data_IF_403344787920
#
_entry.id   IF_403344787920
#
_cell.length_a   1.000
_cell.length_b   1.000
_cell.length_c   1.000
_cell.angle_alpha   90.00
_cell.angle_beta   90.00
_cell.angle_gamma   90.00
#
_symmetry.space_group_name_H-M   'P 1'
#
loop_
_entity.id
_entity.type
_entity.pdbx_description
1 polymer ?
#
# COMPACT_ATOMS: atom_id res chain seq x y z
N UNK A 1 -14.32 2.21 -6.77
CA UNK A 1 -13.13 1.41 -6.04
C UNK A 1 -13.18 -0.10 -6.49
N UNK A 2 -13.77 -0.62 -6.34
CA UNK A 2 -14.25 -2.56 -7.51
C UNK A 2 -14.33 -2.37 -8.79
N UNK A 3 -14.76 -1.58 -9.07
CA UNK A 3 -14.93 -1.47 -10.69
C UNK A 3 -13.48 -1.02 -11.39
N UNK A 4 -13.28 0.21 -10.73
CA UNK A 4 -11.78 0.44 -11.01
C UNK A 4 -10.60 -0.67 -10.85
N UNK A 5 -10.76 -1.49 -9.96
CA UNK A 5 -9.54 -2.20 -9.52
C UNK A 5 -9.90 -3.40 -10.28
N UNK A 6 -11.10 -3.40 -10.73
CA UNK A 6 -11.65 -4.81 -11.90
C UNK A 6 -10.92 -4.30 -13.23
N UNK A 7 -10.93 -3.37 -13.78
CA UNK A 7 -10.08 -3.00 -14.86
C UNK A 7 -8.89 -2.89 -14.88
N UNK A 8 -8.13 -2.41 -13.96
CA UNK A 8 -6.70 -2.49 -13.56
C UNK A 8 -6.41 -3.75 -13.53
N UNK A 9 -6.76 -4.64 -12.59
CA UNK A 9 -6.32 -6.33 -12.65
C UNK A 9 -6.74 -6.86 -14.21
N UNK A 10 -7.47 -6.62 -15.31
CA UNK A 10 -7.43 -7.28 -16.06
C UNK A 10 -6.44 -7.17 -17.29
N UNK A 11 -5.72 -5.49 -16.58
CA UNK A 11 -4.83 -5.24 -16.99
C UNK A 11 -3.33 -5.36 -16.82
N UNK A 12 -3.92 -6.21 -15.74
CA UNK A 12 -2.43 -7.06 -15.05
C UNK A 12 -1.29 -6.81 -14.35
N UNK A 13 -2.27 -5.40 -13.93
CA UNK A 13 -1.99 -4.13 -12.61
C UNK A 13 -2.39 -4.61 -11.31
N UNK A 14 -1.78 -4.61 -10.43
CA UNK A 14 -1.16 -4.57 -8.98
C UNK A 14 -2.57 -3.46 -8.20
N UNK A 15 -2.75 -3.70 -7.03
CA UNK A 15 -3.34 -2.37 -6.60
C UNK A 15 -3.14 -1.93 -5.34
N UNK A 16 -3.06 -0.71 -4.76
CA UNK A 16 -2.99 -0.51 -3.66
C UNK A 16 -4.54 0.33 -3.28
N UNK A 17 -4.98 0.39 -1.59
CA UNK A 17 -5.51 0.88 -0.80
C UNK A 17 -5.35 1.33 0.40
N UNK A 18 -5.53 2.47 0.64
CA UNK A 18 -6.55 3.12 1.74
C UNK A 18 -7.42 3.55 2.38
N UNK A 19 -8.04 1.96 3.47
CA UNK A 19 -8.81 2.21 4.20
C UNK A 19 -9.73 3.32 4.95
N UNK A 20 -8.03 3.67 5.11
CA UNK A 20 -8.50 4.45 6.64
C UNK A 20 -9.47 6.17 6.51
N UNK A 21 -10.05 5.93 5.82
CA UNK A 21 -10.99 7.03 5.27
C UNK A 21 -12.23 6.67 5.47
N UNK A 22 -12.39 5.29 5.35
CA UNK A 22 -13.76 4.56 5.29
C UNK A 22 -14.21 4.71 7.06
N UNK A 23 -15.41 5.11 7.26
CA UNK A 23 -15.73 5.09 8.90
C UNK A 23 -16.20 4.04 9.60
N UNK A 24 -15.61 3.96 10.92
CA UNK A 24 -15.41 2.52 11.50
C UNK A 24 -17.16 2.09 11.87
N UNK A 25 -16.69 0.92 11.84
CA UNK A 25 -17.69 -0.24 12.23
C UNK A 25 -18.67 0.49 13.42
N UNK A 26 -20.13 0.01 13.45
CA UNK A 26 -21.12 0.75 14.39
C UNK A 26 -21.40 2.46 13.97
N UNK A 27 -20.33 3.20 13.48
CA UNK A 27 -20.58 4.35 12.90
C UNK A 27 -22.16 5.04 12.19
N UNK A 28 -22.45 6.07 12.67
CA UNK A 28 -24.09 6.52 12.53
C UNK A 28 -24.01 6.67 10.28
N UNK A 29 -25.01 6.18 9.91
CA UNK A 29 -25.11 6.30 8.49
C UNK A 29 -26.61 6.51 7.86
N UNK A 30 -26.79 7.85 7.27
CA UNK A 30 -27.91 8.68 7.03
C UNK A 30 -28.77 8.67 8.34
N UNK A 31 -29.91 9.28 7.99
CA UNK A 31 -31.05 9.72 8.39
C UNK A 31 -32.03 8.41 9.40
N UNK A 32 -31.90 7.54 8.64
CA UNK A 32 -32.77 6.70 9.11
C UNK A 32 -31.73 5.37 9.96
N UNK A 33 -31.39 5.83 11.05
CA UNK A 33 -30.36 5.06 11.72
C UNK A 33 -29.91 3.96 11.91
N UNK A 34 -29.63 3.74 9.93
CA UNK A 34 -28.16 2.80 10.00
C UNK A 34 -26.93 3.07 10.40
N UNK A 35 -25.92 1.77 10.69
CA UNK A 35 -25.03 1.58 10.96
C UNK A 35 -23.65 1.19 10.22
N UNK A 36 -22.65 1.62 10.14
CA UNK A 36 -21.36 1.18 8.91
C UNK A 36 -21.02 -0.34 9.42
N UNK A 37 -20.45 -0.98 8.59
CA UNK A 37 -20.04 -2.10 8.52
C UNK A 37 -18.39 -1.65 9.07
N UNK A 38 -17.79 -0.49 8.85
CA UNK A 38 -16.45 -0.79 9.06
C UNK A 38 -15.49 -1.00 7.66
N UNK A 39 -14.30 -0.61 7.65
CA UNK A 39 -13.28 -0.98 6.86
C UNK A 39 -13.31 -2.21 6.05
N UNK A 40 -12.90 -3.37 7.31
CA UNK A 40 -12.69 -4.64 7.30
C UNK A 40 -13.66 -5.34 6.97
N UNK A 41 -15.06 -4.94 6.80
CA UNK A 41 -16.01 -5.69 5.98
C UNK A 41 -16.18 -5.86 4.39
N UNK A 42 -15.29 -4.85 3.97
CA UNK A 42 -15.43 -4.53 2.62
C UNK A 42 -14.34 -5.16 1.94
N UNK A 43 -13.43 -5.41 2.79
CA UNK A 43 -12.07 -6.45 2.10
C UNK A 43 -12.64 -7.67 1.26
N UNK A 44 -13.17 -8.51 1.81
CA UNK A 44 -13.91 -9.80 1.03
C UNK A 44 -14.59 -9.14 -0.32
N UNK A 45 -15.23 -8.07 -0.17
CA UNK A 45 -15.79 -8.19 -1.37
C UNK A 45 -14.75 -7.21 -3.04
N UNK A 46 -13.30 -6.52 -2.23
CA UNK A 46 -12.64 -6.70 -3.38
C UNK A 46 -11.63 -7.46 -3.71
N UNK A 47 -11.50 -8.83 -2.94
CA UNK A 47 -11.07 -10.00 -2.38
C UNK A 47 -11.77 -10.48 -3.58
N UNK A 48 -13.21 -11.57 -3.47
CA UNK A 48 -13.97 -11.85 -4.67
C UNK A 48 -13.63 -11.40 -5.83
N UNK A 49 -13.69 -10.03 -6.06
CA UNK A 49 -13.56 -9.17 -7.39
C UNK A 49 -12.04 -9.29 -7.76
N UNK A 50 -11.55 -9.73 -6.99
CA UNK A 50 -9.93 -9.75 -7.51
C UNK A 50 -9.44 -11.11 -8.01
N UNK A 51 -10.44 -12.44 -7.07
CA UNK A 51 -9.92 -14.03 -7.52
C UNK A 51 -11.10 -14.02 -9.19
N UNK A 52 -12.02 -13.53 -9.08
CA UNK A 52 -12.74 -13.34 -10.53
C UNK A 52 -11.94 -13.24 -11.52
N UNK A 53 -11.26 -11.77 -11.77
CA UNK A 53 -10.36 -11.02 -12.43
C UNK A 53 -9.04 -11.53 -12.86
N UNK A 54 -8.87 -12.25 -13.32
CA UNK A 54 -7.35 -12.66 -14.10
C UNK A 54 -7.05 -12.24 -15.36
N UNK A 55 -5.90 -11.94 -15.17
CA UNK A 55 -4.70 -11.28 -16.07
C UNK A 55 -4.95 -12.13 -17.48
N UNK A 56 -5.93 -12.77 -18.52
CA UNK A 56 -5.39 -13.44 -19.86
C UNK A 56 -6.13 -14.98 -18.89
N UNK A 57 -6.71 -15.01 -17.66
CA UNK A 57 -7.05 -16.22 -17.43
C UNK A 57 -6.08 -16.82 -16.40
N UNK A 58 -4.82 -16.48 -16.58
CA UNK A 58 -3.56 -16.85 -16.02
C UNK A 58 -3.01 -16.20 -14.51
N UNK A 59 -2.60 -14.67 -14.65
CA UNK A 59 -2.19 -14.24 -13.67
C UNK A 59 -3.39 -13.81 -12.65
N UNK A 60 -3.22 -14.27 -11.30
CA UNK A 60 -4.56 -14.06 -10.11
C UNK A 60 -4.01 -12.35 -9.78
N UNK A 61 -5.07 -11.54 -9.72
CA UNK A 61 -4.79 -10.20 -9.33
C UNK A 61 -3.98 -9.96 -7.81
N UNK A 62 -3.65 -8.78 -7.40
CA UNK A 62 -2.79 -8.71 -6.15
C UNK A 62 -3.27 -7.11 -5.86
N UNK A 63 -3.39 -7.41 -4.56
CA UNK A 63 -3.67 -6.35 -3.54
C UNK A 63 -3.24 -5.86 -2.50
N UNK A 64 -2.97 -4.74 -2.30
CA UNK A 64 -2.55 -4.41 -0.63
C UNK A 64 -3.73 -3.75 -0.08
N UNK A 65 -3.87 -3.61 1.13
CA UNK A 65 -4.74 -2.81 1.50
C UNK A 65 -4.43 -2.17 3.36
N UNK A 66 -3.96 -0.98 3.39
CA UNK A 66 -3.78 -0.38 4.29
C UNK A 66 -4.92 0.21 5.11
N UNK A 67 -4.20 0.09 6.66
CA UNK A 67 -5.31 0.79 7.96
C UNK A 67 -4.15 1.50 8.36
N UNK A 68 -4.60 2.87 8.77
CA UNK A 68 -4.22 3.66 9.79
C UNK A 68 -4.16 3.27 11.23
N UNK A 69 -3.06 2.67 12.06
CA UNK A 69 -2.81 2.40 13.19
C UNK A 69 -3.85 3.40 14.70
N UNK A 70 -4.14 4.46 14.31
CA UNK A 70 -5.27 5.05 14.87
C UNK A 70 -6.54 4.84 14.31
N UNK A 71 -7.06 3.81 13.32
CA UNK A 71 -8.40 3.91 13.38
C UNK A 71 -9.08 2.96 14.17
N UNK A 72 -10.07 3.67 14.34
CA UNK A 72 -10.99 2.30 15.70
C UNK A 72 -10.97 0.98 15.21
N UNK A 73 -11.18 0.31 14.07
CA UNK A 73 -11.23 -0.66 13.80
C UNK A 73 -9.77 -1.62 13.32
N UNK A 74 -8.83 -0.70 14.19
CA UNK A 74 -7.14 -1.65 13.91
C UNK A 74 -7.08 -2.85 14.16
N UNK A 75 -7.85 -3.14 15.52
CA UNK A 75 -7.69 -4.56 16.10
C UNK A 75 -8.00 -5.49 15.24
N UNK A 76 -9.99 -5.32 14.59
CA UNK A 76 -10.37 -6.01 13.63
C UNK A 76 -9.28 -6.37 11.98
N UNK A 77 -8.92 -5.28 12.15
CA UNK A 77 -7.65 -5.29 10.61
C UNK A 77 -6.59 -6.17 10.63
N UNK A 78 -5.42 -5.99 11.99
CA UNK A 78 -4.87 -6.95 12.12
C UNK A 78 -5.25 -8.46 12.40
N UNK A 79 -6.56 -9.17 13.06
CA UNK A 79 -6.84 -10.35 12.90
C UNK A 79 -7.89 -10.97 11.74
N UNK A 80 -7.54 -9.96 10.51
CA UNK A 80 -8.74 -9.93 9.49
C UNK A 80 -8.03 -11.66 8.55
N UNK A 81 -6.79 -11.70 8.59
CA UNK A 81 -6.21 -13.23 8.08
C UNK A 81 -6.07 -14.21 8.97
N UNK A 82 -6.43 -14.18 10.34
CA UNK A 82 -6.20 -15.36 11.31
C UNK A 82 -6.77 -16.51 10.71
N UNK A 83 -7.35 -16.89 9.60
CA UNK A 83 -7.48 -17.78 8.58
C UNK A 83 -6.85 -18.26 7.56
N UNK A 84 -6.31 -19.20 6.90
CA UNK A 84 -5.20 -19.48 6.03
C UNK A 84 -5.51 -19.30 5.42
N UNK A 85 -7.24 -19.60 4.32
CA UNK A 85 -7.76 -19.17 3.36
C UNK A 85 -8.28 -17.49 3.32
N UNK A 86 -8.03 -16.94 4.35
CA UNK A 86 -8.51 -15.38 4.12
C UNK A 86 -7.84 -14.36 3.57
N UNK A 87 -8.39 -14.38 2.92
CA UNK A 87 -7.91 -12.70 1.64
C UNK A 87 -6.72 -13.15 1.57
N UNK A 88 -6.61 -14.27 0.41
CA UNK A 88 -4.99 -14.84 0.22
C UNK A 88 -4.73 -14.11 -1.10
N UNK A 89 -5.36 -13.15 -1.54
CA UNK A 89 -4.87 -11.83 -3.20
C UNK A 89 -4.75 -10.74 -2.46
N UNK A 90 -4.42 -10.66 -1.13
CA UNK A 90 -4.61 -9.11 -0.14
C UNK A 90 -3.46 -9.36 0.68
N UNK A 91 -2.39 -8.45 0.74
CA UNK A 91 -1.63 -8.10 1.99
C UNK A 91 -1.96 -7.09 2.65
N UNK A 92 -2.00 -7.08 3.85
CA UNK A 92 -2.63 -5.79 4.88
C UNK A 92 -0.91 -5.55 5.29
N UNK A 93 -1.07 -4.47 5.76
CA UNK A 93 -0.42 -3.40 6.22
C UNK A 93 -0.68 -2.28 7.17
N UNK A 94 -0.39 -2.33 8.30
CA UNK A 94 -0.79 -1.56 9.51
C UNK A 94 0.51 0.09 9.01
N UNK A 95 -0.78 0.70 8.75
CA UNK A 95 0.05 2.42 8.61
C UNK A 95 0.26 2.78 9.75
N UNK A 96 1.34 2.88 10.42
CA UNK A 96 2.30 3.48 11.69
C UNK A 96 2.70 4.67 11.41
N UNK A 97 2.92 5.05 12.78
CA UNK A 97 3.45 6.73 12.60
C UNK A 97 4.84 7.02 13.60
N UNK A 98 5.34 7.96 13.31
CA UNK A 98 6.72 7.68 13.84
C UNK A 98 6.51 7.99 15.84
N UNK A 99 5.03 8.77 16.04
CA UNK A 99 4.36 9.33 17.48
C UNK A 99 4.14 7.84 17.80
N UNK A 100 3.28 6.87 17.35
CA UNK A 100 3.13 5.29 17.72
C UNK A 100 4.06 4.45 17.96
N UNK A 101 5.19 4.30 17.18
CA UNK A 101 5.99 4.19 18.08
C UNK A 101 6.54 3.89 18.99
N UNK A 102 7.08 5.83 19.05
CA UNK A 102 7.30 6.27 20.41
C UNK A 102 6.65 6.05 21.71
N UNK A 103 5.21 5.55 21.55
CA UNK A 103 4.54 5.24 22.74
C UNK A 103 4.58 3.99 22.82
N UNK A 104 4.67 3.32 21.77
CA UNK A 104 5.00 1.51 21.89
C UNK A 104 5.83 1.81 22.98
N UNK A 105 7.31 2.48 22.89
CA UNK A 105 8.82 2.18 23.59
C UNK A 105 8.21 2.60 24.85
N UNK A 106 7.87 3.54 25.25
CA UNK A 106 7.25 4.01 26.65
C UNK A 106 6.14 2.88 27.45
N UNK A 107 5.65 2.26 26.80
CA UNK A 107 4.13 1.72 27.02
C UNK A 107 2.91 2.64 27.19
N UNK A 108 2.86 4.29 26.24
CA UNK A 108 2.24 5.09 26.59
C UNK A 108 0.65 4.67 25.43
N UNK A 109 -0.70 5.27 26.11
CA UNK A 109 -1.43 5.20 25.15
C UNK A 109 -1.70 6.37 24.36
N UNK A 110 -2.66 5.37 22.76
CA UNK A 110 -2.52 6.64 22.08
C UNK A 110 -4.13 6.55 21.42
N UNK A 111 -4.42 7.88 20.90
CA UNK A 111 -5.82 8.15 20.67
C UNK A 111 -6.05 7.53 18.83
N UNK A 112 -7.56 6.88 19.47
CA UNK A 112 -8.30 6.34 17.99
C UNK A 112 -9.18 6.87 17.39
N UNK A 113 -8.88 7.62 16.40
CA UNK A 113 -9.54 8.97 15.76
C UNK A 113 -10.70 8.21 14.59
N UNK A 114 -12.13 8.58 15.02
CA UNK A 114 -12.95 8.58 13.55
C UNK A 114 -12.15 9.48 11.97
N UNK A 115 -12.26 8.52 11.73
CA UNK A 115 -12.03 9.46 10.13
C UNK A 115 -13.03 10.55 9.36
N UNK A 116 -14.49 9.99 10.07
CA UNK A 116 -15.13 11.25 9.77
C UNK A 116 -15.55 12.42 10.50
N UNK A 117 -15.66 12.21 12.16
CA UNK A 117 -15.85 13.03 12.87
C UNK A 117 -14.74 14.29 12.74
N UNK A 118 -13.73 13.15 13.05
CA UNK A 118 -12.44 13.82 13.80
C UNK A 118 -11.96 13.65 14.68
N UNK A 119 -13.24 13.04 15.45
CA UNK A 119 -13.24 13.06 17.02
C UNK A 119 -12.14 11.81 17.89
N UNK A 120 -11.50 12.02 18.72
CA UNK A 120 -11.14 10.93 19.56
C UNK A 120 -12.31 9.98 19.97
N UNK A 121 -11.94 9.06 20.16
CA UNK A 121 -13.47 8.05 20.26
C UNK A 121 -12.93 6.60 21.55
N UNK A 122 -11.67 6.57 21.58
CA UNK A 122 -11.22 5.53 22.61
C UNK A 122 -9.60 6.06 22.91
N UNK A 123 -8.83 5.50 23.43
CA UNK A 123 -7.55 5.76 23.82
C UNK A 123 -7.22 4.26 24.24
N UNK A 124 -6.08 3.50 23.81
CA UNK A 124 -5.63 2.51 23.74
C UNK A 124 -4.07 1.94 23.80
N UNK A 125 -3.53 1.00 24.27
CA UNK A 125 -2.41 1.31 24.66
C UNK A 125 -1.78 0.78 23.40
N UNK A 126 -0.72 1.52 23.43
CA UNK A 126 0.63 1.49 22.15
C UNK A 126 1.20 -0.07 21.90
N UNK A 127 1.79 -0.05 22.74
CA UNK A 127 2.44 -1.66 22.91
C UNK A 127 1.94 -2.86 23.01
N UNK A 128 -0.05 -2.94 23.37
CA UNK A 128 -0.17 -4.09 23.53
C UNK A 128 -1.13 -4.03 21.89
N UNK A 129 -1.26 -2.97 21.10
CA UNK A 129 -1.71 -2.87 19.92
C UNK A 129 -0.24 -3.63 18.69
N UNK A 130 0.64 -3.09 19.20
CA UNK A 130 2.25 -3.40 18.45
C UNK A 130 2.28 -4.73 18.72
N UNK A 131 2.21 -5.40 20.16
CA UNK A 131 2.09 -6.76 20.62
C UNK A 131 1.48 -7.84 19.26
N UNK A 132 0.04 -7.23 19.32
CA UNK A 132 -0.75 -7.80 18.38
C UNK A 132 -0.76 -8.01 16.94
N UNK A 133 -0.12 -7.09 16.67
CA UNK A 133 0.43 -6.96 14.93
C UNK A 133 1.68 -7.99 14.67
N UNK A 134 2.53 -7.99 15.50
CA UNK A 134 3.94 -8.98 16.05
C UNK A 134 3.25 -10.47 16.22
N UNK A 135 2.09 -10.73 16.67
CA UNK A 135 1.87 -12.14 16.99
C UNK A 135 0.82 -12.60 15.47
N UNK A 136 0.37 -11.58 15.10
CA UNK A 136 -0.14 -11.55 13.78
C UNK A 136 0.80 -12.26 12.42
N UNK A 137 1.86 -11.40 12.79
CA UNK A 137 2.99 -11.09 11.73
C UNK A 137 3.82 -12.77 11.76
N UNK A 138 3.67 -13.35 13.11
CA UNK A 138 4.00 -14.41 13.18
C UNK A 138 3.76 -15.40 13.06
N UNK A 139 2.10 -15.58 12.97
CA UNK A 139 1.85 -16.29 12.69
C UNK A 139 1.14 -16.62 11.28
N UNK A 140 0.96 -15.17 10.39
CA UNK A 140 0.77 -15.42 8.89
C UNK A 140 0.79 -14.89 8.01
N UNK A 141 2.80 -14.26 8.38
CA UNK A 141 3.36 -13.42 7.74
C UNK A 141 2.70 -11.88 7.46
N UNK A 142 1.31 -11.56 8.01
CA UNK A 142 0.74 -10.44 7.82
C UNK A 142 -0.01 -9.69 9.19
N UNK A 143 -0.52 -8.80 9.68
CA UNK A 143 0.21 -7.42 7.97
C UNK A 143 1.46 -6.89 8.68
N UNK A 144 1.79 -6.85 7.40
CA UNK A 144 3.40 -5.98 7.34
C UNK A 144 2.87 -4.44 8.14
N UNK A 145 4.34 -3.83 8.68
CA UNK A 145 4.22 -2.09 8.59
C UNK A 145 4.51 -1.22 7.57
N UNK A 146 3.70 0.00 7.44
CA UNK A 146 4.26 0.67 6.97
C UNK A 146 4.40 2.55 7.28
N UNK A 147 5.53 2.84 7.14
CA UNK A 147 6.03 4.28 8.14
C UNK A 147 5.35 5.18 7.41
N UNK A 148 3.99 5.43 7.28
CA UNK A 148 3.42 6.31 6.26
C UNK A 148 3.78 7.73 6.62
N UNK A 149 3.97 8.05 7.70
CA UNK A 149 4.61 9.47 8.07
C UNK A 149 5.97 10.03 7.45
N UNK A 150 6.86 8.93 8.00
CA UNK A 150 8.15 8.86 6.74
C UNK A 150 7.64 9.26 5.33
N UNK A 151 7.02 7.94 4.72
CA UNK A 151 6.79 8.15 3.39
C UNK A 151 6.02 9.50 3.10
N UNK A 152 5.55 9.79 3.16
CA UNK A 152 4.75 11.40 3.24
C UNK A 152 5.63 12.89 3.99
N UNK A 153 6.51 12.20 4.56
CA UNK A 153 7.63 13.62 4.34
C UNK A 153 8.45 13.80 3.40
N UNK A 154 8.94 12.48 2.97
CA UNK A 154 10.02 12.40 1.68
C UNK A 154 9.05 12.33 0.39
N UNK A 155 7.90 12.98 0.40
CA UNK A 155 6.87 13.00 -1.04
C UNK A 155 7.61 14.38 -1.59
N UNK A 156 8.14 13.80 -3.11
CA UNK A 156 8.99 14.47 -4.20
C UNK A 156 7.44 15.49 -4.63
N UNK A 157 5.82 15.32 -4.29
CA UNK A 157 5.20 16.19 -4.89
C UNK A 157 4.17 16.23 -4.09
N UNK A 158 4.44 16.76 -2.91
CA UNK A 158 3.05 17.57 -2.03
C UNK A 158 2.32 18.48 -2.52
N UNK A 159 2.20 18.81 -3.28
CA UNK A 159 1.37 19.81 -4.09
C UNK A 159 0.10 19.09 -5.06
N UNK A 160 0.30 18.07 -5.12
CA UNK A 160 -0.43 17.23 -5.62
C UNK A 160 -1.53 15.94 -4.37
N UNK A 161 -0.75 15.70 -3.43
CA UNK A 161 -1.72 15.35 -2.88
C UNK A 161 -0.70 14.43 -1.03
N UNK A 162 -1.32 13.83 -0.26
CA UNK A 162 -0.82 13.20 0.66
C UNK A 162 -0.21 11.61 0.25
N UNK A 163 0.71 10.84 0.47
CA UNK A 163 0.31 9.56 0.30
C UNK A 163 -0.15 8.94 1.57
N UNK A 164 -0.87 7.68 1.58
CA UNK A 164 -1.36 7.28 2.47
C UNK A 164 -1.36 5.96 1.93
N UNK A 165 -1.13 5.54 0.94
CA UNK A 165 -0.76 3.67 0.73
C UNK A 165 0.40 3.83 0.01
N UNK A 166 0.85 2.44 -0.67
CA UNK A 166 1.75 1.86 -1.28
C UNK A 166 1.27 0.83 -2.50
N UNK A 167 2.09 0.75 -3.05
CA UNK A 167 1.86 -0.13 -4.37
C UNK A 167 1.73 -1.72 -3.48
N UNK A 168 1.26 -2.95 -4.43
CA UNK A 168 0.98 -4.55 -4.08
C UNK A 168 2.15 -5.34 -3.12
N UNK A 169 3.38 -4.59 -3.25
CA UNK A 169 4.22 -5.02 -2.84
C UNK A 169 5.27 -4.48 -1.93
N UNK A 170 4.42 -3.32 -1.97
CA UNK A 170 4.96 -2.20 -0.68
C UNK A 170 5.97 -1.15 -1.25
N UNK A 171 6.95 -1.68 -1.98
CA UNK A 171 7.78 -0.81 -2.82
C UNK A 171 7.62 0.55 -3.54
N UNK A 172 6.59 1.01 -3.62
CA UNK A 172 6.39 2.24 -4.54
C UNK A 172 5.18 2.99 -3.81
N UNK A 173 5.28 4.06 -2.91
CA UNK A 173 4.40 5.09 -2.19
C UNK A 173 3.75 5.85 -3.48
N UNK A 174 2.78 5.40 -3.32
CA UNK A 174 1.49 6.21 -4.46
C UNK A 174 0.17 7.39 -3.99
N UNK A 175 0.52 7.96 -4.67
CA UNK A 175 -0.80 8.87 -4.53
C UNK A 175 -2.05 8.48 -5.16
N UNK A 176 -3.13 8.41 -4.89
CA UNK A 176 -4.34 8.50 -5.16
C UNK A 176 -4.66 8.17 -6.72
N UNK A 177 -4.84 7.19 -7.90
CA UNK A 177 -4.65 6.82 -9.10
C UNK A 177 -3.35 7.18 -9.52
N UNK A 178 -2.40 6.98 -8.88
CA UNK A 178 -0.63 7.34 -9.03
C UNK A 178 -0.29 5.46 -9.91
N UNK A 179 0.17 5.56 -11.25
CA UNK A 179 0.90 4.47 -11.46
C UNK A 179 2.17 4.96 -11.35
N UNK A 180 2.83 3.81 -11.49
CA UNK A 180 4.43 3.52 -11.96
C UNK A 180 4.85 2.28 -12.54
N UNK A 181 5.58 2.41 -13.51
CA UNK A 181 6.07 0.81 -14.22
C UNK A 181 7.63 1.02 -13.88
N UNK A 182 8.08 0.09 -13.56
CA UNK A 182 9.14 -0.84 -12.85
C UNK A 182 10.27 -1.15 -13.80
N UNK A 183 11.51 -1.25 -13.63
CA UNK A 183 12.46 -1.63 -14.42
C UNK A 183 13.89 -2.46 -13.40
N UNK A 184 14.47 -3.44 -13.53
CA UNK A 184 15.82 -3.90 -12.59
C UNK A 184 16.66 -4.18 -13.45
N UNK A 185 17.84 -3.46 -13.24
CA UNK A 185 19.25 -3.95 -13.13
C UNK A 185 20.04 -4.71 -12.71
N UNK A 186 20.80 -5.52 -13.73
CA UNK A 186 21.32 -7.29 -12.89
C UNK A 186 22.95 -6.68 -12.61
N UNK A 187 22.55 -6.47 -11.10
CA UNK A 187 24.10 -5.99 -10.77
C UNK A 187 25.45 -6.99 -10.92
N UNK A 188 24.69 -8.22 -11.15
CA UNK A 188 26.02 -9.27 -11.61
C UNK A 188 26.67 -9.04 -12.70
N UNK A 189 25.61 -8.56 -13.56
CA UNK A 189 26.30 -7.84 -14.87
C UNK A 189 27.17 -6.47 -14.75
N UNK A 190 27.40 -6.00 -13.84
CA UNK A 190 27.42 -4.66 -13.71
C UNK A 190 29.07 -4.59 -13.04
N UNK A 191 29.47 -5.73 -13.16
CA UNK A 191 31.14 -6.04 -12.33
C UNK A 191 32.36 -5.80 -13.29
N UNK A 192 32.98 -5.28 -12.63
CA UNK A 192 34.41 -5.28 -13.47
C UNK A 192 35.32 -6.70 -12.89
N UNK A 193 35.70 -7.69 -13.36
CA UNK A 193 36.49 -8.68 -12.52
C UNK A 193 37.91 -8.72 -13.08
N UNK A 194 38.36 -8.26 -11.85
CA UNK A 194 40.23 -8.68 -12.49
C UNK A 194 40.82 -10.23 -11.89
N UNK A 195 41.95 -10.29 -11.68
CA UNK A 195 42.98 -11.99 -11.71
C UNK A 195 42.53 -12.20 -10.11
N UNK A 196 41.72 -11.08 -8.98
CA UNK A 196 41.73 -11.73 -7.86
C UNK A 196 40.26 -11.02 -6.83
N UNK A 197 39.77 -10.11 -7.96
CA UNK A 197 39.23 -9.33 -7.10
C UNK A 197 37.74 -9.38 -8.36
N UNK A 198 36.49 -8.59 -7.87
CA UNK A 198 35.52 -8.59 -8.32
C UNK A 198 35.38 -7.01 -8.06
N UNK A 199 34.66 -5.69 -8.46
CA UNK A 199 34.09 -4.72 -7.70
C UNK A 199 33.23 -4.36 -8.79
N UNK A 200 31.87 -3.35 -8.51
CA UNK A 200 31.27 -2.28 -9.48
C UNK A 200 32.01 -1.81 -10.29
N UNK A 201 31.85 -2.05 -11.63
CA UNK A 201 31.83 -0.78 -12.97
C UNK A 201 30.68 0.23 -12.43
N UNK A 202 31.44 0.99 -11.74
CA UNK A 202 30.02 2.27 -11.85
C UNK A 202 30.04 3.03 -12.96
N UNK A 203 31.28 3.46 -13.66
CA UNK A 203 31.06 4.29 -15.09
C UNK A 203 29.72 3.05 -15.83
N UNK A 204 30.09 1.66 -16.36
CA UNK A 204 29.00 1.43 -16.79
C UNK A 204 27.66 1.16 -16.28
N UNK A 205 27.60 0.78 -14.76
CA UNK A 205 26.44 0.84 -14.24
C UNK A 205 25.51 2.56 -14.27
N UNK A 206 26.13 3.28 -14.37
CA UNK A 206 25.80 4.88 -14.38
C UNK A 206 25.32 5.33 -15.87
N UNK A 207 25.90 4.67 -17.13
CA UNK A 207 25.35 4.76 -17.80
C UNK A 207 24.07 3.92 -18.47
N UNK A 208 24.23 2.29 -17.99
CA UNK A 208 23.18 1.31 -18.05
C UNK A 208 21.44 2.35 -16.70
N UNK A 209 21.76 2.89 -15.89
CA UNK A 209 21.07 3.97 -15.25
C UNK A 209 20.52 4.85 -15.71
N UNK A 210 21.31 5.75 -16.26
CA UNK A 210 20.61 6.48 -17.64
C UNK A 210 19.90 6.16 -18.89
N UNK A 211 20.09 5.44 -19.30
CA UNK A 211 19.21 4.32 -20.45
C UNK A 211 17.45 3.86 -19.82
N UNK A 212 17.72 3.39 -18.54
CA UNK A 212 16.55 2.54 -17.83
C UNK A 212 15.93 3.40 -17.08
N UNK A 213 16.10 5.19 -16.93
CA UNK A 213 15.58 6.13 -16.55
C UNK A 213 14.94 6.62 -17.63
N UNK A 214 15.04 6.82 -18.52
CA UNK A 214 14.92 7.31 -19.98
C UNK A 214 13.52 6.01 -20.65
N UNK A 215 14.46 4.79 -20.78
CA UNK A 215 13.29 3.67 -21.19
C UNK A 215 11.93 3.77 -20.18
N UNK A 216 12.12 3.75 -18.88
CA UNK A 216 10.95 3.86 -18.46
C UNK A 216 10.12 5.52 -18.20
N UNK A 217 10.83 6.37 -18.31
CA UNK A 217 10.38 7.61 -19.02
C UNK A 217 8.90 7.59 -20.17
N UNK A 218 9.86 7.06 -21.10
CA UNK A 218 9.25 6.68 -22.46
C UNK A 218 8.03 5.99 -22.36
N UNK A 219 8.39 4.44 -21.69
CA UNK A 219 7.47 3.84 -21.16
C UNK A 219 5.83 4.41 -20.83
N UNK A 220 5.85 5.44 -19.89
CA UNK A 220 4.83 6.54 -19.37
C UNK A 220 4.12 6.85 -21.13
N UNK A 221 4.96 7.29 -21.92
CA UNK A 221 3.81 7.91 -22.84
C UNK A 221 3.35 7.35 -23.79
N UNK A 222 3.33 5.61 -24.73
CA UNK A 222 3.49 4.99 -25.09
C UNK A 222 2.51 3.65 -24.07
N UNK A 223 2.29 4.06 -22.81
CA UNK A 223 1.40 2.99 -21.86
C UNK A 223 -0.32 3.14 -22.11
N UNK A 224 -0.99 2.40 -22.38
CA UNK A 224 -2.13 2.27 -21.91
C UNK A 224 -2.75 2.14 -21.33
N UNK A 225 -3.10 2.93 -20.66
CA UNK A 225 -4.07 3.35 -19.03
C UNK A 225 -5.90 2.65 -19.09
N UNK A 226 -5.86 2.16 -18.04
CA UNK A 226 -6.87 1.77 -17.90
C UNK A 226 -8.43 2.32 -17.20
N UNK A 227 -7.83 3.21 -16.91
CA UNK A 227 -8.34 4.66 -16.42
C UNK A 227 -8.32 6.14 -16.97
N UNK A 228 -8.74 7.06 -17.59
CA UNK A 228 -8.47 8.25 -17.69
C UNK A 228 -7.51 8.97 -16.49
N UNK A 229 -8.28 8.81 -15.56
CA UNK A 229 -7.90 9.16 -13.80
C UNK A 229 -6.43 9.16 -14.15
N UNK A 230 -6.08 7.42 -14.25
CA UNK A 230 -4.55 7.00 -14.30
C UNK A 230 -3.89 7.63 -14.56
N UNK A 231 -4.28 7.80 -15.91
CA UNK A 231 -3.54 8.60 -17.29
C UNK A 231 -3.24 9.93 -17.06
N UNK A 232 -4.31 10.75 -16.32
CA UNK A 232 -3.72 11.91 -15.90
C UNK A 232 -3.15 12.24 -14.61
N UNK A 233 -2.99 11.52 -13.51
CA UNK A 233 -2.12 11.65 -12.54
C UNK A 233 -1.06 11.20 -13.06
N UNK A 234 -0.78 10.07 -13.71
CA UNK A 234 0.90 9.68 -14.11
C UNK A 234 1.56 10.55 -15.08
N UNK A 235 0.72 11.06 -15.71
CA UNK A 235 1.37 12.14 -16.77
C UNK A 235 1.93 13.70 -16.28
N UNK A 236 1.24 13.78 -14.45
CA UNK A 236 1.39 14.77 -13.81
C UNK A 236 3.09 14.88 -12.76
N UNK A 237 3.00 13.26 -12.52
CA UNK A 237 3.68 12.39 -11.68
C UNK A 237 5.15 12.34 -11.91
N UNK A 238 4.84 11.84 -13.48
CA UNK A 238 6.01 10.60 -14.12
C UNK A 238 7.00 9.76 -13.38
N UNK A 239 5.96 9.29 -12.23
CA UNK A 239 6.99 8.62 -11.27
C UNK A 239 7.34 7.07 -12.12
N UNK A 240 8.59 6.41 -11.73
CA UNK A 240 9.50 5.45 -12.10
C UNK A 240 9.98 4.78 -10.90
N UNK A 241 10.44 3.53 -11.13
CA UNK A 241 10.64 2.57 -10.29
C UNK A 241 11.87 1.38 -10.64
#
# INVERSE_FOLDING_TARGET
>A
AVKNTALIHKGGGGTGFSFSKLRPARDWVGPNGGVAGGPVTFLPAFSVATDIIKQGGIRRGCSIAVLSVDHPDIIKFVMAKNGPDALTNFYLSVAVTTEFIAAVNVGADYSLINPHTKEVVAKINAKDVFDKIVEQSWKTGDPGIVFIDRIDQDNPTPELGRIDSVSGCGEQPLLAYESCNLGSINLARMLRVGDETAEIDYPKLAETVKTAVRFLDNVIDVNKFPLPEIEAMTKKSRKIG
#
